data_IF_002902063825
#
_entry.id   IF_002902063825
#
_cell.length_a   1.000
_cell.length_b   1.000
_cell.length_c   1.000
_cell.angle_alpha   90.00
_cell.angle_beta   90.00
_cell.angle_gamma   90.00
#
_symmetry.space_group_name_H-M   'P 1'
#
loop_
_entity.id
_entity.type
_entity.pdbx_description
1 polymer ?
#
# COMPACT_ATOMS: atom_id res chain seq x y z
N UNK A 1 18.13 28.69 8.45
CA UNK A 1 17.50 29.47 7.51
C UNK A 1 17.63 27.98 6.40
N UNK A 2 16.81 27.12 5.48
CA UNK A 2 15.65 27.14 5.13
C UNK A 2 14.87 25.41 5.69
N UNK A 3 13.65 25.48 5.80
CA UNK A 3 13.03 23.79 5.76
C UNK A 3 13.55 23.74 4.28
N UNK A 4 13.99 22.44 4.09
CA UNK A 4 13.63 21.84 3.26
C UNK A 4 12.00 21.62 3.03
N UNK A 5 11.14 22.13 2.42
CA UNK A 5 9.63 21.88 1.87
C UNK A 5 9.93 20.59 1.42
N UNK A 6 9.14 19.70 2.09
CA UNK A 6 9.14 18.06 1.41
C UNK A 6 7.99 18.40 0.15
N UNK A 7 8.49 19.05 -0.65
CA UNK A 7 7.18 19.03 -1.86
C UNK A 7 6.62 17.31 -2.15
N UNK A 8 5.33 17.45 -2.31
CA UNK A 8 4.81 16.37 -3.02
C UNK A 8 5.27 16.51 -4.38
N UNK A 9 5.00 14.92 -4.97
CA UNK A 9 5.72 15.12 -6.32
C UNK A 9 4.15 15.48 -7.08
N UNK A 10 4.17 16.62 -8.21
CA UNK A 10 3.06 16.97 -8.86
C UNK A 10 3.13 16.79 -10.44
N UNK A 11 2.04 15.66 -10.98
CA UNK A 11 2.01 15.01 -12.30
C UNK A 11 1.72 16.42 -13.18
N UNK A 12 2.81 16.61 -13.77
CA UNK A 12 2.61 17.69 -14.77
C UNK A 12 2.02 17.45 -16.39
N UNK A 13 1.70 15.96 -16.32
CA UNK A 13 0.81 15.61 -17.53
C UNK A 13 -0.14 14.71 -17.64
N UNK A 14 -0.72 13.91 -18.20
CA UNK A 14 -1.40 12.77 -18.24
C UNK A 14 -2.68 13.10 -17.23
N UNK A 15 -2.99 11.92 -17.35
CA UNK A 15 -4.40 11.30 -16.36
C UNK A 15 -4.43 12.39 -15.20
N UNK A 16 -3.29 12.30 -14.53
CA UNK A 16 -3.42 13.07 -12.88
C UNK A 16 -3.03 14.40 -12.89
N UNK A 17 -2.64 14.76 -14.15
CA UNK A 17 -2.05 16.46 -14.35
C UNK A 17 -2.75 17.59 -13.15
N UNK A 18 -1.81 17.91 -12.63
CA UNK A 18 -2.00 19.12 -11.45
C UNK A 18 -2.27 18.04 -10.07
N UNK A 19 -2.33 16.80 -10.16
CA UNK A 19 -2.47 15.96 -8.69
C UNK A 19 -1.16 15.77 -8.07
N UNK A 20 -1.33 15.48 -7.20
CA UNK A 20 -0.19 15.37 -5.94
C UNK A 20 0.07 13.47 -6.45
N UNK A 21 1.40 13.27 -5.64
CA UNK A 21 1.75 11.75 -5.39
C UNK A 21 0.66 10.87 -4.75
N UNK A 22 0.45 11.40 -3.79
CA UNK A 22 -0.65 11.24 -2.12
C UNK A 22 -1.57 11.03 -2.47
N UNK A 23 -2.26 12.32 -3.40
CA UNK A 23 -3.86 12.52 -3.41
C UNK A 23 -3.50 11.44 -4.88
N UNK A 24 -3.46 10.78 -5.66
CA UNK A 24 -3.64 9.72 -6.56
C UNK A 24 -3.42 8.26 -5.89
N UNK A 25 -2.37 8.01 -4.78
CA UNK A 25 -2.39 7.27 -4.20
C UNK A 25 -3.38 6.59 -3.46
N UNK A 26 -4.01 7.70 -2.84
CA UNK A 26 -5.56 7.55 -2.03
C UNK A 26 -6.52 7.21 -3.02
N UNK A 27 -6.38 7.65 -4.18
CA UNK A 27 -7.50 7.70 -5.13
C UNK A 27 -7.87 6.38 -5.94
N UNK A 28 -6.11 6.35 -6.71
CA UNK A 28 -5.93 5.07 -7.41
C UNK A 28 -4.45 4.40 -6.82
N UNK A 29 -4.65 3.89 -6.00
CA UNK A 29 -3.45 3.02 -5.20
C UNK A 29 -3.14 2.11 -6.78
N UNK A 30 -3.60 1.54 -7.71
CA UNK A 30 -3.45 0.91 -8.31
C UNK A 30 -2.11 1.18 -9.21
N UNK A 31 -2.64 2.87 -9.92
CA UNK A 31 -1.71 3.19 -10.72
C UNK A 31 -0.81 3.45 -10.05
N UNK A 32 -0.65 4.29 -8.60
CA UNK A 32 1.20 4.17 -8.17
C UNK A 32 1.34 3.28 -8.12
N UNK A 33 0.74 1.91 -7.79
CA UNK A 33 1.54 0.40 -7.51
C UNK A 33 2.41 -0.08 -9.20
N UNK A 34 1.46 0.10 -10.07
CA UNK A 34 1.73 0.22 -11.49
C UNK A 34 3.16 1.28 -11.46
N UNK A 35 3.43 2.04 -10.94
CA UNK A 35 4.53 3.33 -11.45
C UNK A 35 5.75 2.31 -10.51
N UNK A 36 5.06 1.78 -9.27
CA UNK A 36 6.29 1.60 -8.40
C UNK A 36 6.85 0.19 -8.78
N UNK A 37 6.27 -1.12 -9.71
CA UNK A 37 6.61 -2.31 -10.18
C UNK A 37 7.41 -1.78 -11.62
N UNK A 38 7.30 -0.80 -11.94
CA UNK A 38 8.15 -0.04 -13.67
C UNK A 38 9.52 0.12 -12.66
N UNK A 39 9.64 0.68 -11.36
CA UNK A 39 10.83 1.46 -11.14
C UNK A 39 11.55 -0.19 -10.53
N UNK A 40 11.25 -0.38 -9.66
CA UNK A 40 11.25 -1.42 -8.44
C UNK A 40 11.70 -2.55 -8.66
N UNK A 41 10.62 -3.37 -9.65
CA UNK A 41 10.69 -4.74 -9.98
C UNK A 41 11.10 -5.31 -11.12
N UNK A 42 10.51 -4.38 -11.91
CA UNK A 42 10.99 -5.19 -13.41
C UNK A 42 11.64 -3.90 -13.63
N UNK A 43 12.85 -4.07 -13.89
CA UNK A 43 13.94 -3.60 -14.83
C UNK A 43 14.16 -3.04 -15.82
N UNK A 44 12.81 -2.47 -16.27
CA UNK A 44 12.64 -2.23 -17.71
C UNK A 44 13.43 -1.36 -18.29
N UNK A 45 14.72 -1.86 -18.81
CA UNK A 45 15.21 -1.59 -19.81
C UNK A 45 16.02 0.25 -19.01
N UNK A 46 17.60 0.53 -19.54
CA UNK A 46 18.10 1.51 -18.98
C UNK A 46 17.78 2.77 -19.87
N UNK A 47 17.50 1.87 -21.08
CA UNK A 47 16.53 3.40 -22.16
C UNK A 47 15.63 4.01 -21.66
N UNK A 48 14.79 3.61 -20.75
CA UNK A 48 13.52 4.76 -20.22
C UNK A 48 14.17 5.35 -19.32
N UNK A 49 13.68 6.68 -19.64
CA UNK A 49 14.50 7.73 -18.68
C UNK A 49 13.78 7.50 -17.84
N UNK A 50 14.36 7.49 -16.37
CA UNK A 50 13.47 7.00 -15.30
C UNK A 50 13.40 8.89 -14.73
N UNK A 51 12.39 9.05 -14.58
CA UNK A 51 11.84 10.25 -13.84
C UNK A 51 12.35 9.99 -11.66
N UNK A 52 13.48 10.31 -12.17
CA UNK A 52 13.97 10.37 -10.79
C UNK A 52 13.74 11.44 -9.43
N UNK A 53 13.05 12.21 -10.32
CA UNK A 53 12.09 12.88 -9.04
C UNK A 53 10.94 12.12 -8.74
N UNK A 54 10.33 11.71 -9.52
CA UNK A 54 9.26 10.67 -9.42
C UNK A 54 9.66 9.42 -8.26
N UNK A 55 10.42 8.42 -8.72
CA UNK A 55 11.05 8.02 -8.26
C UNK A 55 11.15 7.74 -6.79
N UNK A 56 12.09 9.08 -6.30
CA UNK A 56 12.22 9.57 -5.12
C UNK A 56 11.18 9.56 -4.92
N UNK A 57 10.02 10.22 -4.89
CA UNK A 57 9.09 10.58 -4.11
C UNK A 57 8.46 9.06 -4.07
N UNK A 58 8.18 8.31 -4.84
CA UNK A 58 7.60 7.09 -4.42
C UNK A 58 8.13 6.51 -3.25
N UNK A 59 9.92 6.17 -3.16
CA UNK A 59 10.69 5.93 -2.06
C UNK A 59 9.79 6.57 -0.52
N UNK A 60 9.72 8.35 -0.55
CA UNK A 60 9.17 9.29 0.30
C UNK A 60 7.72 8.64 0.76
N UNK A 61 6.95 8.25 -0.06
CA UNK A 61 5.62 8.17 -0.13
C UNK A 61 5.74 6.87 0.24
N UNK A 62 6.27 5.94 0.71
CA UNK A 62 6.43 4.28 1.11
C UNK A 62 6.85 4.51 2.35
N UNK A 63 8.02 5.74 2.79
CA UNK A 63 8.60 6.15 4.29
C UNK A 63 7.20 6.63 5.47
N UNK A 64 6.40 7.21 4.56
CA UNK A 64 5.74 7.87 4.66
C UNK A 64 4.37 7.00 5.24
N UNK A 65 3.74 6.01 4.56
CA UNK A 65 2.95 5.14 4.64
C UNK A 65 3.46 3.99 5.96
N UNK A 66 4.57 3.53 5.79
CA UNK A 66 5.13 2.85 6.76
C UNK A 66 5.18 3.48 8.24
N UNK A 67 5.11 5.12 8.74
CA UNK A 67 4.83 5.39 9.97
C UNK A 67 3.24 6.14 10.19
N UNK A 68 2.37 5.07 9.42
CA UNK A 68 0.88 6.15 9.79
C UNK A 68 0.51 4.57 11.07
N UNK A 69 0.26 5.38 11.92
CA UNK A 69 -0.88 4.14 12.62
C UNK A 69 -2.15 3.58 12.10
N UNK A 70 -2.24 2.55 12.45
CA UNK A 70 -3.07 1.74 11.99
C UNK A 70 -4.52 1.93 13.35
N UNK A 71 -5.50 1.63 12.99
CA UNK A 71 -6.86 1.77 13.64
C UNK A 71 -7.38 0.58 13.50
N UNK A 72 -7.14 -0.96 13.27
CA UNK A 72 -7.76 -1.66 13.21
C UNK A 72 -7.49 -2.75 14.31
N UNK A 73 -8.34 -4.04 14.79
CA UNK A 73 -8.19 -4.28 15.66
C UNK A 73 -7.25 -6.24 15.32
N UNK A 74 -6.90 -6.77 15.46
CA UNK A 74 -6.77 -7.49 15.16
C UNK A 74 -8.31 -8.92 15.53
N UNK A 75 -8.63 -9.58 14.41
CA UNK A 75 -9.99 -10.23 15.21
C UNK A 75 -9.08 -11.47 15.89
N UNK A 76 -8.65 -11.80 16.38
CA UNK A 76 -8.05 -13.29 17.21
C UNK A 76 -7.63 -12.78 18.43
N UNK A 77 -6.90 -11.44 18.61
CA UNK A 77 -6.13 -11.03 20.25
C UNK A 77 -6.71 -9.33 20.11
N UNK A 78 -7.80 -9.03 19.48
CA UNK A 78 -8.28 -8.04 19.95
C UNK A 78 -7.45 -6.48 20.18
N UNK A 79 -6.30 -6.73 20.32
CA UNK A 79 -4.76 -5.70 20.20
C UNK A 79 -5.01 -4.65 18.86
N UNK A 80 -5.17 -2.73 19.46
CA UNK A 80 -5.57 -2.23 18.11
C UNK A 80 -3.71 -2.07 17.28
N UNK A 81 -3.45 -3.21 16.60
CA UNK A 81 -2.38 -3.94 16.25
C UNK A 81 -2.78 -4.56 14.52
N UNK A 82 -2.91 -4.40 13.78
CA UNK A 82 -3.02 -5.03 12.79
C UNK A 82 -1.30 -4.44 11.72
N UNK A 83 -0.89 -5.54 11.20
CA UNK A 83 0.90 -5.49 10.43
C UNK A 83 0.90 -6.30 9.58
N UNK A 84 -0.18 -7.27 9.12
CA UNK A 84 -0.62 -8.08 8.05
C UNK A 84 -1.81 -8.14 7.45
N UNK A 85 -1.36 -8.47 6.36
CA UNK A 85 -2.78 -9.20 5.22
C UNK A 85 -1.95 -10.09 4.87
N UNK A 86 -3.62 -11.03 4.83
CA UNK A 86 -3.13 -12.32 3.56
C UNK A 86 -4.07 -12.06 2.60
N UNK A 87 -2.62 -12.42 1.48
CA UNK A 87 -3.42 -12.70 0.32
C UNK A 87 -3.89 -14.13 -0.39
N UNK A 88 -5.37 -14.12 -0.40
CA UNK A 88 -5.11 -15.48 -0.43
C UNK A 88 -4.95 -16.91 -1.91
N UNK A 89 -4.96 -17.87 -1.43
CA UNK A 89 -4.53 -18.43 -3.05
C UNK A 89 -5.41 -18.80 -4.25
N UNK A 90 -6.71 -19.09 -3.85
CA UNK A 90 -7.93 -18.94 -4.48
C UNK A 90 -8.90 -18.52 -3.96
N UNK A 91 -9.68 -17.59 -5.04
CA UNK A 91 -10.49 -16.60 -4.82
C UNK A 91 -11.81 -16.80 -4.25
N UNK A 92 -11.52 -15.37 -3.33
CA UNK A 92 -12.61 -14.84 -2.44
C UNK A 92 -12.21 -13.94 -1.77
N UNK A 93 -13.39 -12.71 -1.44
CA UNK A 93 -12.66 -11.61 -1.39
C UNK A 93 -13.39 -11.26 0.29
N UNK A 94 -12.72 -11.65 1.61
CA UNK A 94 -12.78 -11.15 2.82
C UNK A 94 -12.48 -10.16 3.50
N UNK A 95 -12.84 -9.60 4.40
CA UNK A 95 -12.23 -8.85 4.85
C UNK A 95 -11.19 -9.11 6.09
N UNK A 96 -11.63 -10.16 6.28
CA UNK A 96 -10.99 -10.87 7.81
C UNK A 96 -9.49 -11.50 8.01
N UNK A 97 -8.97 -11.06 6.64
CA UNK A 97 -7.58 -11.25 5.43
C UNK A 97 -6.46 -10.24 6.72
N UNK A 98 -6.60 -10.12 8.04
CA UNK A 98 -5.67 -9.28 8.49
C UNK A 98 -5.02 -9.77 10.02
N UNK A 99 -3.96 -10.10 10.31
CA UNK A 99 -3.29 -9.79 11.56
C UNK A 99 -2.76 -9.14 12.48
N UNK A 100 -2.29 -9.19 13.58
CA UNK A 100 -1.24 -8.39 14.11
C UNK A 100 -0.08 -9.75 14.40
N UNK A 101 1.61 -9.11 14.68
CA UNK A 101 2.36 -10.11 14.74
C UNK A 101 2.70 -11.17 15.90
N UNK A 102 1.93 -11.46 16.41
CA UNK A 102 1.92 -12.30 17.27
C UNK A 102 1.46 -13.62 16.32
N UNK A 103 2.43 -14.63 15.98
CA UNK A 103 2.55 -16.09 15.68
C UNK A 103 1.18 -17.00 15.57
N UNK A 104 0.06 -17.05 16.67
CA UNK A 104 -0.60 -17.64 16.57
C UNK A 104 -1.55 -17.07 16.06
N UNK A 105 -1.93 -15.45 16.40
CA UNK A 105 -2.82 -14.75 15.14
C UNK A 105 -2.79 -14.92 13.60
N UNK A 106 -1.34 -15.14 13.04
CA UNK A 106 -0.87 -15.13 12.10
C UNK A 106 -1.26 -16.94 11.74
N UNK A 107 -1.11 -18.16 12.17
CA UNK A 107 -1.77 -19.17 12.50
C UNK A 107 -3.20 -19.17 12.33
N UNK A 108 -4.21 -19.08 12.96
CA UNK A 108 -4.77 -18.97 12.82
C UNK A 108 -5.70 -18.16 11.34
N UNK A 109 -5.12 -16.97 11.08
CA UNK A 109 -5.96 -16.50 10.05
C UNK A 109 -5.17 -17.81 8.50
N UNK A 110 -3.82 -18.09 8.72
CA UNK A 110 -3.65 -18.89 7.97
C UNK A 110 -4.56 -20.32 8.08
N UNK A 111 -5.04 -20.25 9.13
CA UNK A 111 -6.22 -21.64 9.16
C UNK A 111 -7.75 -21.42 8.36
N UNK A 112 -7.67 -20.36 8.35
CA UNK A 112 -9.00 -19.38 7.96
C UNK A 112 -9.07 -19.87 6.35
N UNK A 113 -7.84 -19.72 5.42
CA UNK A 113 -7.39 -19.74 4.51
C UNK A 113 -5.97 -20.05 3.89
N UNK A 114 -5.70 -20.80 2.79
CA UNK A 114 -4.36 -20.80 2.34
C UNK A 114 -4.32 -19.71 1.56
N UNK A 115 -3.03 -19.00 1.52
CA UNK A 115 -2.49 -17.72 1.49
C UNK A 115 -1.04 -17.61 1.74
N UNK A 116 -0.20 -16.31 1.58
CA UNK A 116 0.67 -15.59 1.80
C UNK A 116 0.46 -14.69 2.56
N UNK A 117 1.31 -14.35 4.00
CA UNK A 117 0.92 -12.74 4.54
C UNK A 117 1.86 -11.90 4.24
N UNK A 118 1.55 -10.71 3.87
CA UNK A 118 2.00 -9.35 3.59
C UNK A 118 2.04 -8.42 4.10
N UNK A 119 3.10 -7.68 5.04
CA UNK A 119 2.86 -6.67 5.60
C UNK A 119 2.03 -5.06 4.96
N UNK A 120 0.89 -4.79 5.95
CA UNK A 120 0.47 -4.01 5.29
C UNK A 120 1.25 -2.58 4.74
N UNK A 121 2.08 -2.35 5.50
CA UNK A 121 2.78 -1.34 5.10
C UNK A 121 3.67 -0.96 3.32
N UNK A 122 4.04 -2.35 3.56
CA UNK A 122 4.37 -3.16 1.40
C UNK A 122 3.49 -3.05 0.75
N UNK A 123 1.72 -2.85 1.19
CA UNK A 123 0.83 -2.45 0.35
C UNK A 123 1.21 -2.07 -1.07
N UNK A 124 1.91 -0.92 -1.70
CA UNK A 124 2.26 -0.67 -2.55
C UNK A 124 3.22 -1.79 -3.84
N UNK A 125 3.66 -2.45 -2.84
CA UNK A 125 4.98 -3.97 -4.05
C UNK A 125 3.50 -5.09 -3.95
N UNK A 126 2.51 -5.11 -3.65
CA UNK A 126 2.17 -6.40 -3.34
C UNK A 126 0.87 -5.99 -4.35
N UNK A 127 -0.01 -4.67 -4.72
CA UNK A 127 -1.36 -4.83 -5.09
C UNK A 127 -0.85 -4.88 -7.06
N UNK A 128 0.25 -4.71 -7.37
CA UNK A 128 0.63 -4.49 -8.85
C UNK A 128 0.33 -6.39 -9.50
N UNK A 129 0.78 -6.83 -8.74
CA UNK A 129 0.59 -8.06 -8.86
C UNK A 129 -0.66 -9.11 -8.21
N UNK A 130 -1.17 -8.43 -7.76
CA UNK A 130 -2.69 -9.33 -7.27
C UNK A 130 -3.77 -8.70 -8.50
N UNK A 131 -4.42 -10.28 -8.85
CA UNK A 131 -5.43 -10.12 -9.44
C UNK A 131 -6.57 -9.01 -9.27
N UNK A 132 -7.05 -8.37 -10.98
CA UNK A 132 -7.73 -7.06 -10.58
C UNK A 132 -9.21 -7.06 -9.69
N UNK A 133 -9.63 -8.52 -9.45
CA UNK A 133 -11.00 -9.07 -8.65
C UNK A 133 -10.12 -8.98 -6.85
N UNK A 134 -9.08 -9.43 -6.61
CA UNK A 134 -8.72 -9.50 -5.42
C UNK A 134 -7.92 -8.04 -5.15
N UNK A 135 -7.18 -7.14 -5.81
CA UNK A 135 -6.80 -6.18 -6.12
C UNK A 135 -7.62 -4.77 -5.17
N UNK A 136 -9.20 -4.83 -5.60
CA UNK A 136 -10.23 -4.37 -4.79
C UNK A 136 -10.43 -4.27 -3.41
N UNK A 137 -10.05 -6.24 -3.17
CA UNK A 137 -10.32 -6.56 -1.39
C UNK A 137 -8.98 -5.42 -0.79
N UNK A 138 -8.37 -6.12 -1.56
CA UNK A 138 -6.66 -5.25 -0.96
C UNK A 138 -6.49 -4.07 -0.37
N UNK A 139 -6.95 -3.29 -1.68
CA UNK A 139 -6.76 -1.81 -1.55
C UNK A 139 -8.18 -1.47 -0.17
N UNK A 140 -9.75 -2.25 0.08
CA UNK A 140 -10.34 -2.00 0.89
C UNK A 140 -9.63 -2.70 2.62
N UNK A 141 -9.05 -3.45 2.32
CA UNK A 141 -8.14 -3.79 3.13
C UNK A 141 -7.74 -2.58 3.82
N UNK A 142 -6.44 -1.83 3.25
CA UNK A 142 -5.53 -0.81 3.03
C UNK A 142 -6.39 0.34 3.79
N UNK A 143 -7.91 0.52 2.97
CA UNK A 143 -8.01 1.64 3.49
C UNK A 143 -8.86 1.80 4.91
N UNK A 144 -9.11 0.71 5.36
CA UNK A 144 -10.00 0.47 6.52
C UNK A 144 -9.26 0.15 7.50
N UNK A 145 -7.73 -0.22 7.59
CA UNK A 145 -6.99 -0.23 8.60
C UNK A 145 -5.99 0.99 8.85
N UNK A 146 -6.30 1.65 7.76
CA UNK A 146 -6.15 3.43 8.28
C UNK A 146 -7.34 4.55 8.33
N UNK A 147 -7.12 5.14 8.70
CA UNK A 147 -8.16 6.09 9.01
C UNK A 147 -8.30 7.11 8.53
N UNK A 148 -9.03 7.91 7.96
CA UNK A 148 -9.05 8.77 7.51
C UNK A 148 -8.30 10.32 7.43
N UNK A 149 -8.12 10.40 8.44
CA UNK A 149 -7.28 11.56 9.17
C UNK A 149 -5.79 10.93 9.13
N UNK A 150 -5.21 9.84 9.37
CA UNK A 150 -4.01 9.37 8.84
C UNK A 150 -3.64 9.30 7.46
N UNK A 151 -4.78 9.34 6.66
CA UNK A 151 -4.70 9.19 5.07
C UNK A 151 -4.55 10.53 4.56
N UNK A 152 -5.14 10.68 4.91
CA UNK A 152 -5.16 12.83 4.83
C UNK A 152 -3.90 13.12 4.93
N UNK A 153 -3.17 13.24 6.42
CA UNK A 153 -1.61 13.74 6.49
C UNK A 153 -0.88 12.82 5.39
N UNK A 154 -1.17 12.44 4.01
CA UNK A 154 -0.26 11.76 3.27
C UNK A 154 -0.24 13.20 2.78
N UNK A 155 -1.79 13.76 2.04
CA UNK A 155 -1.19 14.87 1.43
C UNK A 155 -1.08 16.15 1.35
#
# INVERSE_FOLDING_TARGET
MGKKVNESYIFSSGRYKNKSLEWVFINDPFYVGQVYSRFYLYRYDDSVRKDEKLELAIYRLRQKIRNLEVNKKCPFCHKNKVHFFLLPDVGTTTIKLTCCKHPVCQERLRAFRAGTLYPINDFLSVIPFVAKREGKTVIQIFRKTYDKVSLLELI
#
